data_IF_948694797771
#
_entry.id   IF_948694797771
#
_cell.length_a   1.000
_cell.length_b   1.000
_cell.length_c   1.000
_cell.angle_alpha   90.00
_cell.angle_beta   90.00
_cell.angle_gamma   90.00
#
_symmetry.space_group_name_H-M   'P 1'
#
loop_
_entity.id
_entity.type
_entity.pdbx_description
1 polymer ?
#
# COMPACT_ATOMS: atom_id res chain seq x y z
N UNK A 1 56.88 6.33 1.55
CA UNK A 1 57.73 6.67 2.08
C UNK A 1 56.90 8.39 2.87
N UNK A 2 55.97 8.12 3.64
CA UNK A 2 55.53 9.07 4.40
C UNK A 2 54.11 9.39 4.18
N UNK A 3 53.53 9.67 5.27
CA UNK A 3 53.41 9.10 6.78
C UNK A 3 52.18 9.15 7.77
N UNK A 4 51.99 8.41 8.40
CA UNK A 4 51.09 7.92 9.59
C UNK A 4 50.05 9.28 9.81
N UNK A 5 48.60 9.33 9.92
CA UNK A 5 47.50 9.88 10.71
C UNK A 5 47.74 10.28 11.67
N UNK A 6 47.56 11.17 12.36
CA UNK A 6 47.95 11.87 13.78
C UNK A 6 47.31 10.61 15.13
N UNK A 7 47.80 10.60 15.94
CA UNK A 7 47.88 10.13 17.10
C UNK A 7 47.72 11.55 18.26
N UNK A 8 46.21 11.78 18.79
CA UNK A 8 46.29 12.65 19.88
C UNK A 8 46.45 11.86 21.69
N UNK A 9 47.20 12.13 22.03
CA UNK A 9 47.62 11.96 23.46
C UNK A 9 46.52 12.52 24.50
N UNK A 10 46.03 12.06 25.22
CA UNK A 10 46.08 12.59 26.51
C UNK A 10 45.44 11.76 27.62
N UNK A 11 46.38 11.44 28.31
CA UNK A 11 46.11 11.62 29.93
C UNK A 11 45.48 10.18 31.08
N UNK A 12 46.30 9.36 31.77
CA UNK A 12 45.98 8.98 32.91
C UNK A 12 46.07 9.89 34.00
N UNK A 13 45.21 9.19 35.05
CA UNK A 13 45.53 9.20 36.36
C UNK A 13 45.17 8.46 37.40
N UNK A 14 46.10 7.50 37.62
CA UNK A 14 46.38 7.08 39.08
C UNK A 14 45.68 6.97 39.85
N UNK A 15 45.08 5.81 40.79
CA UNK A 15 45.58 5.15 41.79
C UNK A 15 44.38 5.37 43.19
N UNK A 16 44.89 4.86 44.45
CA UNK A 16 45.00 2.85 44.80
C UNK A 16 44.39 2.79 45.96
N UNK A 17 44.40 1.50 46.41
CA UNK A 17 44.77 1.17 47.70
C UNK A 17 44.06 0.21 48.38
N UNK A 18 44.30 -1.58 48.70
CA UNK A 18 44.54 -1.86 49.59
C UNK A 18 43.60 -2.48 51.24
N UNK A 19 43.47 -3.45 50.83
CA UNK A 19 42.75 -4.30 52.48
C UNK A 19 42.72 -5.52 52.43
N UNK A 20 44.38 -6.09 53.25
CA UNK A 20 44.42 -7.79 53.14
C UNK A 20 43.85 -8.22 54.26
N UNK A 21 43.48 -9.85 54.06
CA UNK A 21 44.09 -10.72 54.86
C UNK A 21 42.99 -12.44 54.91
N UNK A 22 44.29 -12.91 54.26
CA UNK A 22 43.88 -14.58 55.20
C UNK A 22 44.69 -14.77 56.18
N UNK A 23 44.02 -16.00 57.05
CA UNK A 23 45.52 -17.16 57.47
C UNK A 23 44.35 -18.79 57.30
N UNK A 24 44.47 -19.23 56.56
CA UNK A 24 45.79 -20.23 56.95
C UNK A 24 44.73 -21.58 57.19
N UNK A 25 45.34 -22.81 57.19
CA UNK A 25 45.39 -24.66 57.44
C UNK A 25 44.83 -25.44 56.79
N UNK A 26 44.95 -26.17 55.43
CA UNK A 26 44.65 -27.36 55.13
C UNK A 26 45.42 -28.27 56.15
N UNK A 27 44.88 -29.63 56.53
CA UNK A 27 44.64 -30.82 55.43
C UNK A 27 44.23 -31.66 55.33
N UNK A 28 43.99 -32.79 54.46
CA UNK A 28 43.88 -34.17 54.01
C UNK A 28 42.50 -34.86 54.41
N UNK A 29 42.38 -35.82 54.05
CA UNK A 29 42.64 -37.03 53.27
C UNK A 29 41.88 -37.79 53.02
N UNK A 30 41.82 -38.42 51.33
CA UNK A 30 41.68 -39.62 51.15
C UNK A 30 40.44 -40.49 51.75
N UNK A 31 39.08 -40.51 50.27
CA UNK A 31 38.51 -41.67 50.37
C UNK A 31 37.52 -42.24 49.74
N UNK A 32 38.31 -42.77 48.35
CA UNK A 32 37.65 -43.60 47.47
C UNK A 32 35.95 -44.16 48.03
N UNK A 33 35.00 -44.29 47.01
CA UNK A 33 33.94 -44.80 47.07
C UNK A 33 33.21 -44.56 45.92
N UNK A 34 33.30 -45.62 44.96
CA UNK A 34 32.05 -46.43 45.10
C UNK A 34 30.81 -45.93 43.85
N UNK A 35 30.93 -46.05 42.89
CA UNK A 35 29.51 -45.98 41.82
C UNK A 35 28.51 -46.26 42.09
N UNK A 36 27.41 -45.74 42.61
CA UNK A 36 25.85 -46.58 42.57
C UNK A 36 25.25 -45.32 41.79
N UNK A 37 23.86 -46.20 40.86
CA UNK A 37 23.12 -45.47 40.14
C UNK A 37 22.08 -44.70 40.74
N UNK A 38 23.00 -43.13 40.82
CA UNK A 38 21.74 -42.26 41.55
C UNK A 38 20.48 -41.80 40.95
N UNK A 39 19.16 -42.28 41.12
CA UNK A 39 18.11 -41.58 40.38
C UNK A 39 17.60 -40.56 40.52
N UNK A 40 18.23 -39.27 39.86
CA UNK A 40 18.01 -37.87 39.89
C UNK A 40 16.50 -37.37 40.90
N UNK A 41 16.72 -36.96 41.82
CA UNK A 41 15.97 -37.17 42.67
C UNK A 41 16.07 -35.01 42.71
N UNK A 42 15.50 -34.33 42.09
CA UNK A 42 15.48 -33.14 42.18
C UNK A 42 15.33 -32.54 43.82
N UNK A 43 16.24 -32.11 44.47
CA UNK A 43 16.11 -31.89 45.79
C UNK A 43 14.56 -30.69 45.76
N UNK A 44 13.93 -30.68 46.62
CA UNK A 44 12.71 -29.73 47.03
C UNK A 44 13.43 -28.24 46.97
N UNK A 45 14.52 -28.17 47.54
CA UNK A 45 15.18 -27.11 47.12
C UNK A 45 15.21 -26.07 45.62
N UNK A 46 15.29 -27.03 44.97
CA UNK A 46 15.77 -26.85 43.77
C UNK A 46 14.50 -26.92 42.71
N UNK A 47 13.30 -27.15 42.94
CA UNK A 47 12.04 -27.17 42.72
C UNK A 47 11.56 -25.82 43.35
N UNK A 48 11.70 -25.40 44.27
CA UNK A 48 11.13 -24.18 44.84
C UNK A 48 11.99 -23.12 44.36
N UNK A 49 13.41 -23.14 43.39
CA UNK A 49 14.01 -22.30 43.22
C UNK A 49 13.79 -22.21 42.00
N UNK A 50 13.45 -23.10 40.79
CA UNK A 50 12.87 -23.19 39.73
C UNK A 50 11.41 -22.11 39.76
N UNK A 51 10.51 -22.75 40.73
CA UNK A 51 9.35 -21.73 41.01
C UNK A 51 9.13 -20.36 41.19
N UNK A 52 10.20 -20.10 42.24
CA UNK A 52 10.33 -18.64 42.19
C UNK A 52 11.02 -17.84 40.67
N UNK A 53 11.97 -18.48 39.82
CA UNK A 53 11.86 -17.89 38.45
C UNK A 53 10.72 -17.87 37.86
N UNK A 54 9.89 -19.41 37.67
CA UNK A 54 8.86 -18.83 36.99
C UNK A 54 7.37 -18.06 37.55
N UNK A 55 7.36 -17.91 38.87
CA UNK A 55 6.59 -16.67 39.69
C UNK A 55 6.87 -15.41 39.18
N UNK A 56 8.22 -15.12 39.46
CA UNK A 56 8.72 -14.04 39.00
C UNK A 56 8.69 -13.30 37.84
N UNK A 57 8.76 -14.80 36.74
CA UNK A 57 8.46 -14.37 35.25
C UNK A 57 7.34 -13.89 35.16
N UNK A 58 6.20 -14.37 36.20
CA UNK A 58 4.70 -14.55 35.97
C UNK A 58 4.53 -12.78 35.96
N UNK A 59 4.79 -12.95 36.90
CA UNK A 59 4.76 -11.20 38.00
C UNK A 59 5.31 -10.13 36.49
N UNK A 60 6.74 -10.32 36.03
CA UNK A 60 6.76 -9.41 35.18
C UNK A 60 6.34 -9.55 33.91
N UNK A 61 5.60 -10.50 33.18
CA UNK A 61 4.98 -10.39 32.46
C UNK A 61 3.68 -9.89 32.57
N UNK A 62 2.91 -9.96 33.98
CA UNK A 62 1.91 -9.07 34.42
C UNK A 62 2.07 -7.54 34.45
N UNK A 63 3.24 -7.22 35.25
CA UNK A 63 3.70 -6.09 35.46
C UNK A 63 4.13 -5.12 33.86
N UNK A 64 4.68 -5.92 33.30
CA UNK A 64 4.74 -5.08 31.90
C UNK A 64 3.45 -5.24 30.83
N UNK A 65 2.89 -6.00 31.07
CA UNK A 65 1.25 -5.93 30.39
C UNK A 65 0.65 -4.73 31.15
N UNK A 66 0.21 -4.88 32.51
CA UNK A 66 -0.20 -3.50 32.85
C UNK A 66 -0.07 -2.11 32.78
N UNK A 67 1.84 -2.27 32.82
CA UNK A 67 2.23 -0.99 32.48
C UNK A 67 2.28 -0.50 30.70
N UNK A 68 1.77 -1.34 29.58
CA UNK A 68 1.37 -1.07 28.48
C UNK A 68 0.05 -1.45 28.04
N UNK A 69 -0.70 -1.95 29.03
CA UNK A 69 -2.47 -2.06 28.63
C UNK A 69 -3.13 -0.28 29.05
N UNK A 70 -2.55 0.39 29.71
CA UNK A 70 -3.29 2.11 29.82
C UNK A 70 -2.96 2.63 28.38
N UNK A 71 -1.86 2.16 28.02
CA UNK A 71 -1.24 3.19 26.96
C UNK A 71 -1.99 2.73 25.61
N UNK A 72 -2.47 1.41 25.78
CA UNK A 72 -3.19 0.93 24.72
C UNK A 72 -4.36 1.63 24.67
N UNK A 73 -5.21 0.87 25.32
CA UNK A 73 -6.28 1.69 25.65
C UNK A 73 -6.84 3.17 25.43
N UNK A 74 -5.89 4.30 26.10
CA UNK A 74 -6.21 5.24 25.79
C UNK A 74 -5.51 5.96 24.42
N UNK A 75 -5.52 4.75 23.67
CA UNK A 75 -5.16 5.40 21.83
C UNK A 75 -6.79 4.50 21.66
N UNK A 76 -7.77 5.50 21.43
CA UNK A 76 -9.05 5.82 20.93
C UNK A 76 -8.45 5.46 19.52
N UNK A 77 -8.61 3.98 18.74
CA UNK A 77 -8.57 3.93 17.43
C UNK A 77 -9.29 5.02 16.81
N UNK A 78 -8.97 6.12 16.11
CA UNK A 78 -9.74 6.82 14.99
C UNK A 78 -10.97 6.66 14.72
N UNK A 79 -11.91 6.38 15.34
CA UNK A 79 -13.45 6.35 14.96
C UNK A 79 -13.65 7.21 14.08
N UNK A 80 -12.61 7.12 12.95
CA UNK A 80 -13.51 7.90 11.57
C UNK A 80 -13.10 6.59 10.72
N UNK A 81 -14.89 6.98 10.57
CA UNK A 81 -15.08 6.50 9.19
C UNK A 81 -14.15 7.26 7.89
N UNK A 82 -12.88 7.00 8.07
CA UNK A 82 -11.62 7.98 7.44
C UNK A 82 -12.02 8.93 6.61
N UNK A 83 -11.20 10.30 6.52
CA UNK A 83 -11.81 11.21 5.77
C UNK A 83 -11.94 10.47 4.20
N UNK A 84 -13.49 10.64 3.64
CA UNK A 84 -13.88 10.49 2.46
C UNK A 84 -14.07 11.64 1.80
N UNK A 85 -13.11 11.85 1.15
CA UNK A 85 -13.50 12.89 0.26
C UNK A 85 -14.94 12.89 -0.71
N UNK A 86 -15.76 13.63 -0.63
CA UNK A 86 -17.00 13.90 -1.55
C UNK A 86 -16.80 14.72 -2.85
N UNK A 87 -15.92 13.60 -3.63
CA UNK A 87 -15.36 13.91 -5.19
C UNK A 87 -16.78 13.79 -6.09
N UNK A 88 -17.41 15.40 -6.76
CA UNK A 88 -18.09 15.92 -7.46
C UNK A 88 -17.15 15.57 -8.92
N UNK A 89 -17.18 14.00 -9.25
CA UNK A 89 -16.59 13.84 -10.77
C UNK A 89 -17.26 14.67 -11.96
N UNK A 90 -18.45 14.97 -12.20
CA UNK A 90 -18.75 15.16 -13.20
C UNK A 90 -18.77 17.23 -12.95
N UNK A 91 -18.45 17.67 -11.64
CA UNK A 91 -18.06 19.12 -11.44
C UNK A 91 -17.01 19.13 -11.81
N UNK A 92 -15.73 18.01 -11.31
CA UNK A 92 -14.17 18.73 -11.90
C UNK A 92 -14.28 18.06 -13.34
N UNK A 93 -14.76 17.13 -14.03
CA UNK A 93 -14.55 17.06 -15.78
C UNK A 93 -15.12 18.49 -16.06
N UNK A 94 -16.29 19.01 -15.79
CA UNK A 94 -16.77 20.18 -16.51
C UNK A 94 -15.31 21.62 -16.48
N UNK A 95 -14.70 21.45 -14.86
CA UNK A 95 -14.26 22.90 -14.86
C UNK A 95 -12.75 22.46 -15.61
N UNK A 96 -12.49 21.17 -16.34
CA UNK A 96 -11.76 20.51 -17.20
C UNK A 96 -11.57 20.60 -18.50
N UNK A 97 -12.98 21.30 -18.54
CA UNK A 97 -13.40 20.89 -20.87
C UNK A 97 -12.61 21.53 -21.57
N UNK A 98 -12.66 23.02 -20.54
CA UNK A 98 -11.51 24.24 -21.27
C UNK A 98 -10.12 23.63 -21.88
N UNK A 99 -9.10 23.05 -20.42
CA UNK A 99 -8.12 22.60 -20.64
C UNK A 99 -7.64 21.91 -21.19
N UNK A 100 -8.44 20.91 -21.12
CA UNK A 100 -8.49 19.29 -21.78
C UNK A 100 -8.73 19.25 -23.25
N UNK A 101 -9.97 20.22 -23.70
CA UNK A 101 -9.85 20.41 -25.00
C UNK A 101 -11.33 18.94 -26.15
N UNK A 102 -11.49 18.60 -24.94
CA UNK A 102 -12.71 17.38 -25.02
C UNK A 102 -13.18 17.33 -23.55
N UNK A 103 -14.60 16.91 -23.68
CA UNK A 103 -15.65 16.70 -22.39
C UNK A 103 -14.55 15.44 -21.96
N UNK A 104 -14.32 15.57 -21.09
CA UNK A 104 -13.91 14.39 -19.39
C UNK A 104 -15.22 13.31 -19.38
N UNK A 105 -14.56 12.38 -18.90
CA UNK A 105 -15.74 11.24 -18.80
C UNK A 105 -16.36 11.49 -17.31
N UNK A 106 -17.33 11.58 -17.06
CA UNK A 106 -17.91 11.46 -15.50
C UNK A 106 -19.07 10.51 -15.47
N UNK A 107 -18.52 9.03 -15.12
CA UNK A 107 -19.56 7.92 -15.20
C UNK A 107 -20.40 8.07 -14.36
N UNK A 108 -21.72 8.48 -14.50
CA UNK A 108 -22.75 8.20 -13.93
C UNK A 108 -22.61 6.17 -13.16
N UNK A 109 -22.23 6.33 -11.88
CA UNK A 109 -22.15 4.84 -11.33
C UNK A 109 -23.27 4.19 -10.33
N UNK A 110 -24.55 5.12 -10.11
CA UNK A 110 -25.79 4.83 -9.37
C UNK A 110 -24.74 4.60 -7.71
N UNK A 111 -23.94 5.40 -7.32
CA UNK A 111 -23.89 5.25 -6.02
C UNK A 111 -22.78 4.14 -5.76
N UNK A 112 -22.58 3.41 -6.19
CA UNK A 112 -22.19 1.74 -6.42
C UNK A 112 -20.27 1.96 -6.48
N UNK A 113 -20.10 2.64 -7.05
CA UNK A 113 -18.86 3.44 -6.97
C UNK A 113 -18.36 4.65 -5.93
N UNK A 114 -17.49 5.04 -5.63
CA UNK A 114 -16.83 5.98 -5.12
C UNK A 114 -15.73 6.42 -5.66
N UNK A 115 -15.82 8.28 -5.95
CA UNK A 115 -14.34 8.60 -6.64
C UNK A 115 -13.39 9.09 -5.41
N UNK A 116 -12.00 8.45 -5.17
CA UNK A 116 -11.25 8.70 -4.30
C UNK A 116 -10.65 9.83 -4.81
N UNK A 117 -10.52 10.23 -6.32
CA UNK A 117 -9.98 11.49 -6.63
C UNK A 117 -10.49 11.21 -8.30
N UNK A 118 -10.55 13.03 -8.60
CA UNK A 118 -11.36 13.30 -9.92
C UNK A 118 -9.59 14.26 -10.29
N UNK A 119 -8.86 14.47 -11.79
CA UNK A 119 -8.15 15.84 -12.18
C UNK A 119 -7.85 14.94 -13.24
N UNK A 120 -7.18 16.70 -14.00
CA UNK A 120 -6.75 16.49 -15.14
C UNK A 120 -4.79 16.93 -15.07
N UNK A 121 -4.47 15.84 -15.37
CA UNK A 121 -2.82 16.07 -15.94
C UNK A 121 -2.77 16.58 -16.92
N UNK A 122 -1.71 17.33 -16.62
CA UNK A 122 -1.25 18.10 -18.15
C UNK A 122 -0.22 17.38 -19.11
N UNK A 123 0.42 15.98 -18.48
CA UNK A 123 1.41 15.63 -19.07
C UNK A 123 2.58 15.48 -19.33
N UNK A 124 3.25 16.58 -17.94
CA UNK A 124 4.55 17.37 -17.42
C UNK A 124 5.57 16.23 -17.62
N UNK A 125 5.53 14.85 -16.82
CA UNK A 125 6.26 13.97 -16.64
C UNK A 125 5.93 12.87 -18.18
N UNK A 126 4.65 12.28 -18.81
CA UNK A 126 4.57 11.31 -19.79
C UNK A 126 4.44 11.86 -21.40
N UNK A 127 4.24 13.10 -21.13
CA UNK A 127 4.48 13.99 -22.64
C UNK A 127 2.74 13.90 -22.83
N UNK A 128 1.52 13.11 -22.90
CA UNK A 128 0.65 12.97 -22.75
C UNK A 128 -0.66 13.53 -21.62
N UNK A 129 -1.46 14.63 -21.91
CA UNK A 129 -2.57 14.76 -20.85
C UNK A 129 -3.05 13.97 -21.01
N UNK A 130 -3.83 13.85 -19.35
CA UNK A 130 -4.78 12.77 -19.00
C UNK A 130 -6.20 13.11 -17.76
N UNK A 131 -6.84 13.05 -18.42
CA UNK A 131 -7.97 13.18 -17.01
C UNK A 131 -8.10 11.91 -17.19
N UNK A 132 -7.62 12.25 -15.25
CA UNK A 132 -7.56 11.17 -14.43
C UNK A 132 -8.95 11.14 -13.15
N UNK A 133 -9.56 10.01 -12.98
CA UNK A 133 -10.82 8.97 -11.71
C UNK A 133 -10.33 7.72 -11.34
N UNK A 134 -10.24 7.94 -10.07
CA UNK A 134 -9.75 6.89 -9.31
C UNK A 134 -11.04 6.73 -8.30
N UNK A 135 -11.73 5.10 -8.71
CA UNK A 135 -12.68 4.59 -8.06
C UNK A 135 -12.55 3.55 -7.12
N UNK A 136 -13.04 4.07 -5.98
CA UNK A 136 -13.36 2.63 -5.16
C UNK A 136 -14.77 1.82 -5.59
N UNK A 137 -14.11 0.23 -5.37
CA UNK A 137 -15.57 -0.62 -6.23
C UNK A 137 -16.43 -0.98 -5.03
N UNK A 138 -17.17 -1.68 -5.34
CA UNK A 138 -18.58 -1.83 -3.90
C UNK A 138 -17.46 -3.13 -3.02
N UNK A 139 -16.44 -3.75 -3.67
CA UNK A 139 -15.68 -5.05 -2.91
C UNK A 139 -14.34 -4.49 -2.69
N UNK A 140 -14.46 -3.23 -2.08
CA UNK A 140 -13.41 -2.39 -1.68
C UNK A 140 -11.89 -2.39 -2.62
N UNK A 141 -12.07 -2.58 -3.67
CA UNK A 141 -10.85 -2.53 -4.94
C UNK A 141 -10.88 -1.23 -5.18
N UNK A 142 -9.72 -1.19 -6.05
CA UNK A 142 -9.55 0.04 -6.58
C UNK A 142 -9.71 -0.15 -8.35
N UNK A 143 -10.12 0.57 -8.82
CA UNK A 143 -10.37 1.30 -10.37
C UNK A 143 -9.66 2.51 -11.33
N UNK A 144 -9.04 2.48 -11.18
CA UNK A 144 -8.56 4.40 -12.31
C UNK A 144 -8.98 3.66 -13.96
N UNK A 145 -9.32 5.40 -13.84
CA UNK A 145 -10.02 5.76 -15.11
C UNK A 145 -9.18 6.33 -15.28
N UNK A 146 -8.21 6.17 -16.70
CA UNK A 146 -7.82 7.71 -17.50
C UNK A 146 -8.25 7.78 -18.65
N UNK A 147 -8.07 8.68 -19.47
CA UNK A 147 -8.68 9.10 -20.50
C UNK A 147 -7.56 10.19 -21.32
N UNK A 148 -7.67 9.92 -22.30
CA UNK A 148 -7.07 10.99 -23.67
C UNK A 148 -7.15 11.31 -24.82
N UNK A 149 -7.29 12.19 -25.70
CA UNK A 149 -7.74 12.49 -27.24
C UNK A 149 -5.60 12.35 -27.65
N UNK A 150 -4.89 12.83 -26.98
CA UNK A 150 -3.02 12.27 -27.60
C UNK A 150 -2.16 11.01 -27.31
N UNK A 151 -2.88 9.73 -27.15
CA UNK A 151 -2.38 8.39 -26.56
C UNK A 151 -1.65 8.35 -27.71
N UNK A 152 -0.21 7.63 -27.37
CA UNK A 152 0.84 7.26 -28.18
C UNK A 152 0.79 5.94 -27.60
N UNK A 153 1.64 4.99 -28.64
CA UNK A 153 1.88 3.46 -28.43
C UNK A 153 2.53 3.33 -26.67
N UNK A 154 3.55 3.94 -26.86
CA UNK A 154 4.73 4.04 -25.67
C UNK A 154 3.98 4.23 -24.08
N UNK A 155 2.99 5.63 -24.39
CA UNK A 155 1.92 5.84 -23.40
C UNK A 155 1.07 4.48 -22.80
N UNK A 156 0.77 4.08 -23.83
CA UNK A 156 -0.09 3.10 -23.69
C UNK A 156 0.46 1.71 -22.82
N UNK A 157 1.65 1.67 -23.74
CA UNK A 157 2.08 0.36 -23.50
C UNK A 157 2.42 0.63 -21.36
N UNK A 158 3.30 1.84 -21.11
CA UNK A 158 2.91 2.41 -19.68
C UNK A 158 1.97 2.17 -18.70
N UNK A 159 0.60 3.08 -19.59
CA UNK A 159 -0.64 3.32 -18.73
C UNK A 159 -1.13 1.73 -18.51
N UNK A 160 -0.59 0.49 -19.42
CA UNK A 160 -1.18 -0.31 -19.20
C UNK A 160 0.29 -1.49 -18.45
N UNK A 161 1.04 -1.02 -17.90
CA UNK A 161 2.44 -1.87 -17.55
C UNK A 161 2.52 -3.52 -18.67
N UNK A 162 2.70 -2.94 -19.91
CA UNK A 162 3.47 -3.74 -20.61
C UNK A 162 2.46 -5.00 -20.46
N UNK A 163 1.18 -5.02 -19.70
CA UNK A 163 0.72 -6.39 -20.06
C UNK A 163 -0.25 -7.02 -21.27
N UNK A 164 0.14 -8.13 -21.45
CA UNK A 164 -0.26 -8.47 -22.81
C UNK A 164 -1.81 -8.61 -22.89
N UNK A 165 -2.29 -8.56 -24.05
CA UNK A 165 -3.69 -8.54 -24.43
C UNK A 165 -4.38 -10.29 -24.21
N UNK A 166 -5.43 -10.80 -23.36
CA UNK A 166 -5.52 -11.76 -22.76
C UNK A 166 -7.06 -11.93 -23.47
N UNK A 167 -7.51 -10.99 -24.46
CA UNK A 167 -8.63 -11.06 -25.12
C UNK A 167 -9.33 -10.07 -25.14
N UNK A 168 -11.10 -9.90 -24.79
CA UNK A 168 -11.83 -9.16 -24.97
C UNK A 168 -12.86 -9.08 -24.31
N UNK A 169 -13.82 -8.18 -23.85
CA UNK A 169 -14.95 -7.88 -22.72
C UNK A 169 -15.37 -6.89 -23.00
N UNK A 170 -16.90 -7.47 -23.22
CA UNK A 170 -18.01 -6.63 -23.76
C UNK A 170 -18.34 -5.84 -22.91
N UNK A 171 -18.53 -4.42 -22.44
CA UNK A 171 -19.22 -3.80 -21.65
C UNK A 171 -19.92 -2.56 -22.24
N UNK A 172 -21.32 -2.22 -22.12
CA UNK A 172 -22.14 -0.91 -22.23
C UNK A 172 -21.88 -1.19 -24.16
N UNK A 173 -22.29 -2.22 -24.40
CA UNK A 173 -22.21 -2.42 -25.95
C UNK A 173 -21.00 -2.45 -26.45
N UNK A 174 -19.88 -2.00 -25.94
CA UNK A 174 -18.22 -1.70 -26.98
C UNK A 174 -17.55 -3.16 -26.44
N UNK A 175 -16.72 -3.26 -27.36
CA UNK A 175 -15.65 -4.63 -27.12
C UNK A 175 -14.34 -3.72 -26.26
N UNK A 176 -14.24 -3.91 -24.90
CA UNK A 176 -12.85 -3.58 -24.50
C UNK A 176 -11.67 -4.53 -24.81
N UNK A 177 -10.50 -4.00 -24.92
CA UNK A 177 -9.22 -5.28 -24.75
C UNK A 177 -8.91 -5.56 -23.53
N UNK A 178 -8.85 -6.32 -22.84
CA UNK A 178 -8.15 -6.84 -21.87
C UNK A 178 -6.93 -7.05 -22.01
N UNK A 179 -6.20 -6.68 -21.22
CA UNK A 179 -4.92 -6.93 -20.69
C UNK A 179 -4.69 -7.35 -19.39
N UNK A 180 -4.16 -8.70 -18.92
CA UNK A 180 -3.66 -9.27 -18.01
C UNK A 180 -2.37 -9.75 -17.79
N UNK A 181 -1.47 -9.60 -17.01
CA UNK A 181 -0.26 -10.38 -16.56
C UNK A 181 -0.30 -11.63 -16.13
N UNK A 182 -1.60 -11.79 -15.16
CA UNK A 182 -2.41 -12.82 -14.16
C UNK A 182 -1.16 -12.35 -12.71
N UNK A 183 -0.75 -11.54 -12.21
CA UNK A 183 -0.37 -10.86 -11.16
C UNK A 183 -0.92 -10.30 -10.12
N UNK A 184 -2.16 -9.97 -10.71
CA UNK A 184 -3.69 -9.29 -9.95
C UNK A 184 -3.69 -7.98 -10.74
N UNK A 185 -3.30 -7.10 -11.23
CA UNK A 185 -3.71 -6.20 -11.52
C UNK A 185 -4.06 -6.30 -13.31
N UNK A 186 -5.19 -5.76 -13.46
CA UNK A 186 -5.95 -5.83 -15.22
C UNK A 186 -6.29 -4.17 -15.79
N UNK A 187 -5.96 -4.69 -17.18
CA UNK A 187 -6.19 -3.74 -17.71
C UNK A 187 -7.56 -3.50 -18.92
N UNK A 188 -8.35 -3.20 -18.71
CA UNK A 188 -9.47 -2.82 -19.79
C UNK A 188 -9.22 -1.43 -20.70
N UNK A 189 -9.16 -1.59 -21.87
CA UNK A 189 -9.07 -0.16 -23.02
C UNK A 189 -10.04 -0.46 -23.66
N UNK A 190 -10.38 0.97 -24.51
CA UNK A 190 -11.24 1.09 -25.16
C UNK A 190 -10.70 2.66 -25.72
N UNK A 191 -10.84 1.96 -27.65
CA UNK A 191 -11.05 3.11 -28.60
C UNK A 191 -11.97 3.48 -28.77
N UNK A 192 -12.31 4.99 -28.36
CA UNK A 192 -14.14 5.05 -28.80
C UNK A 192 -14.08 6.52 -29.49
N UNK A 193 -14.22 6.94 -30.84
CA UNK A 193 -14.87 8.92 -30.99
C UNK A 193 -13.30 9.04 -30.75
N UNK A 194 -12.06 8.94 -31.17
CA UNK A 194 -10.53 9.45 -31.34
C UNK A 194 -10.43 9.68 -29.86
N UNK A 195 -11.03 8.93 -29.19
CA UNK A 195 -10.55 9.02 -26.92
C UNK A 195 -9.90 7.97 -26.86
N UNK A 196 -8.64 7.49 -26.16
CA UNK A 196 -8.63 5.88 -25.60
C UNK A 196 -8.92 6.15 -23.97
N UNK A 197 -9.77 5.56 -23.56
CA UNK A 197 -10.16 4.91 -22.19
C UNK A 197 -9.43 3.74 -21.51
N UNK A 198 -8.41 4.03 -20.45
CA UNK A 198 -8.06 2.72 -19.77
C UNK A 198 -8.62 2.90 -18.65
N UNK A 199 -9.62 1.54 -17.78
CA UNK A 199 -9.02 1.18 -16.51
C UNK A 199 -8.49 0.08 -16.39
N UNK A 200 -7.85 0.67 -15.30
CA UNK A 200 -7.01 -0.33 -14.67
C UNK A 200 -6.74 -0.37 -13.57
N UNK A 201 -6.41 -1.56 -12.69
CA UNK A 201 -6.71 -1.79 -11.35
C UNK A 201 -6.62 -3.27 -10.54
N UNK A 202 -6.81 -3.54 -9.12
CA UNK A 202 -6.78 -5.19 -8.62
C UNK A 202 -8.13 -5.44 -8.83
N UNK A 203 -9.54 -4.60 -8.87
CA UNK A 203 -10.52 -5.10 -9.04
C UNK A 203 -10.93 -6.30 -9.83
N UNK A 204 -12.68 -7.19 -9.42
CA UNK A 204 -12.86 -7.99 -9.92
C UNK A 204 -13.24 -8.09 -11.61
N UNK A 205 -13.35 -8.42 -12.25
CA UNK A 205 -13.63 -8.05 -14.04
C UNK A 205 -15.43 -7.92 -13.88
N UNK A 206 -16.23 -8.05 -13.08
CA UNK A 206 -17.33 -7.90 -12.95
C UNK A 206 -17.61 -6.41 -12.63
N UNK A 207 -16.73 -5.49 -11.69
CA UNK A 207 -17.01 -5.06 -11.26
C UNK A 207 -16.49 -3.75 -12.29
N UNK A 208 -15.09 -4.42 -13.10
CA UNK A 208 -14.75 -3.31 -14.41
C UNK A 208 -15.53 -3.72 -15.43
N UNK A 209 -16.45 -4.64 -15.49
CA UNK A 209 -17.67 -3.80 -16.74
C UNK A 209 -18.51 -3.39 -16.19
N UNK A 210 -19.02 -3.29 -14.70
CA UNK A 210 -19.93 -2.58 -14.51
C UNK A 210 -19.63 -0.86 -14.42
N UNK A 211 -18.17 -0.55 -14.42
CA UNK A 211 -17.89 1.15 -14.49
C UNK A 211 -17.98 1.11 -16.00
N UNK A 212 -17.36 -0.19 -16.60
CA UNK A 212 -16.82 0.47 -18.39
C UNK A 212 -18.54 0.29 -18.95
N UNK A 213 -19.16 0.07 -18.38
CA UNK A 213 -20.73 0.10 -18.67
C UNK A 213 -21.25 1.37 -18.79
N UNK A 214 -20.95 1.95 -17.56
CA UNK A 214 -21.21 3.55 -17.09
C UNK A 214 -20.28 4.47 -17.80
N UNK A 215 -18.92 3.82 -17.87
CA UNK A 215 -18.20 5.08 -19.03
C UNK A 215 -18.91 5.07 -20.30
N UNK A 216 -19.12 4.14 -21.11
CA UNK A 216 -19.71 4.08 -22.51
C UNK A 216 -20.86 4.74 -22.91
N UNK A 217 -21.71 4.67 -21.25
CA UNK A 217 -22.91 5.66 -20.97
C UNK A 217 -23.04 7.17 -20.83
N UNK A 218 -21.50 7.17 -20.36
CA UNK A 218 -20.79 8.56 -20.30
C UNK A 218 -20.33 9.53 -21.98
N UNK A 219 -19.77 8.60 -22.36
CA UNK A 219 -19.21 8.80 -23.73
C UNK A 219 -20.15 8.78 -24.93
N UNK A 220 -21.18 8.13 -24.76
CA UNK A 220 -22.24 8.33 -25.45
C UNK A 220 -23.12 9.47 -25.36
N UNK A 221 -23.75 9.94 -23.90
CA UNK A 221 -23.72 11.16 -23.51
C UNK A 221 -23.25 12.35 -23.99
N UNK A 222 -21.85 12.39 -24.05
CA UNK A 222 -20.99 13.38 -24.55
C UNK A 222 -21.51 13.55 -25.90
N UNK A 223 -21.49 15.50 -26.01
CA UNK A 223 -21.80 15.46 -27.11
C UNK A 223 -21.02 14.98 -28.54
N UNK A 224 -21.58 13.92 -29.93
CA UNK A 224 -20.81 13.68 -30.80
C UNK A 224 -20.36 15.53 -31.27
N UNK A 225 -19.13 15.53 -31.54
CA UNK A 225 -18.68 16.29 -32.34
C UNK A 225 -19.37 17.04 -33.34
N UNK A 226 -20.75 17.82 -33.57
CA UNK A 226 -21.17 18.22 -34.55
C UNK A 226 -20.62 18.81 -35.49
N UNK A 227 -19.81 18.48 -36.43
CA UNK A 227 -19.83 19.12 -38.05
C UNK A 227 -21.13 19.70 -38.11
N UNK A 228 -21.06 21.06 -38.10
CA UNK A 228 -22.40 21.42 -38.54
C UNK A 228 -22.54 21.59 -39.83
N UNK A 229 -23.53 21.04 -40.46
CA UNK A 229 -24.38 20.88 -42.10
C UNK A 229 -24.33 22.40 -42.15
N UNK A 230 -22.67 22.26 -42.93
CA UNK A 230 -23.32 23.79 -43.60
C UNK A 230 -24.23 24.26 -44.45
N UNK A 231 -25.08 25.14 -44.03
CA UNK A 231 -26.08 25.54 -44.80
C UNK A 231 -26.61 25.20 -46.14
N UNK A 232 -27.16 24.89 -47.40
CA UNK A 232 -27.89 25.21 -48.34
C UNK A 232 -27.24 26.42 -49.28
N UNK A 233 -26.60 27.12 -50.27
CA UNK A 233 -26.68 28.45 -50.76
C UNK A 233 -28.18 28.70 -51.08
N UNK A 234 -28.47 29.69 -50.34
CA UNK A 234 -30.46 29.67 -50.95
C UNK A 234 -30.29 30.44 -52.45
N UNK A 235 -31.52 30.30 -53.47
CA UNK A 235 -31.65 30.59 -54.44
C UNK A 235 -31.86 31.83 -54.99
#
# INVERSE_FOLDING_TARGET
>A
MGDYRGVNDMQESTSPSSGQAQPDERPGARGSSADTPVKPVIPAAAAKRANASVIGMIIALVLSIAAFLPVVLMNPQPKSDGYRPDINVASVARNAEDVAGFTPIAPDTGNAFRANYARWESGSGSGVPTWEVGYVTPKTSFIALVQTTKANPTWLLQQTKNAPVTGTRNAGGKDWELRDTGKGEKSMVLNYRGSIVVLSGAAQLDEFATLAAAVVGSLESNAAVTVSPSAPPAP
#
